data_IF_606017998116
#
_entry.id   IF_606017998116
#
_cell.length_a   1.000
_cell.length_b   1.000
_cell.length_c   1.000
_cell.angle_alpha   90.00
_cell.angle_beta   90.00
_cell.angle_gamma   90.00
#
_symmetry.space_group_name_H-M   'P 1'
#
loop_
_entity.id
_entity.type
_entity.pdbx_description
1 polymer ?
#
# COMPACT_ATOMS: atom_id res chain seq x y z
N UNK A 1 18.38 -10.49 -8.15
CA UNK A 1 16.78 -11.04 -7.85
C UNK A 1 16.61 -9.76 -7.33
N UNK A 2 14.87 -9.61 -8.39
CA UNK A 2 14.23 -8.26 -8.53
C UNK A 2 12.86 -8.65 -7.83
N UNK A 3 12.50 -7.23 -6.61
CA UNK A 3 11.48 -7.13 -5.75
C UNK A 3 10.66 -6.71 -6.42
N UNK A 4 9.00 -6.51 -6.46
CA UNK A 4 8.07 -5.89 -6.64
C UNK A 4 7.76 -4.99 -5.45
N UNK A 5 7.30 -3.59 -5.79
CA UNK A 5 6.62 -3.05 -4.49
C UNK A 5 5.63 -2.86 -5.41
N UNK A 6 4.44 -3.22 -4.31
CA UNK A 6 3.03 -2.76 -4.60
C UNK A 6 2.19 -2.41 -3.60
N UNK A 7 0.95 -1.39 -3.79
CA UNK A 7 0.04 -1.23 -3.02
C UNK A 7 -1.10 -2.20 -2.87
N UNK A 8 -1.01 -2.77 -1.91
CA UNK A 8 -2.30 -3.95 -1.58
C UNK A 8 -3.69 -2.94 -1.57
N UNK A 9 -4.69 -3.74 -1.94
CA UNK A 9 -5.99 -3.30 -1.91
C UNK A 9 -6.99 -3.99 -1.21
N UNK A 10 -7.37 -3.36 -0.11
CA UNK A 10 -8.19 -4.66 0.83
C UNK A 10 -9.61 -4.08 0.52
N UNK A 11 -10.86 -5.04 0.50
CA UNK A 11 -12.62 -4.26 0.58
C UNK A 11 -12.92 -3.79 -0.26
N UNK A 12 -13.89 -3.49 -1.04
CA UNK A 12 -14.43 -2.69 -2.27
C UNK A 12 -14.56 -1.49 -2.01
N UNK A 13 -14.54 -0.73 -0.94
CA UNK A 13 -14.71 0.88 -0.71
C UNK A 13 -15.77 1.26 -1.30
N UNK A 14 -16.94 0.82 -1.35
CA UNK A 14 -18.05 1.39 -1.96
C UNK A 14 -19.19 2.39 -0.77
N UNK A 15 -18.98 2.13 0.51
CA UNK A 15 -19.46 2.80 1.10
C UNK A 15 -18.41 4.03 1.83
N UNK A 16 -18.90 5.31 1.97
CA UNK A 16 -17.98 6.26 1.98
C UNK A 16 -17.25 5.92 3.92
N UNK A 17 -18.16 5.34 4.53
CA UNK A 17 -17.83 4.89 5.80
C UNK A 17 -17.04 3.58 6.16
N UNK A 18 -17.15 3.00 4.84
CA UNK A 18 -16.01 1.36 4.78
C UNK A 18 -15.28 1.61 3.67
N UNK A 19 -13.89 2.83 3.39
CA UNK A 19 -13.06 2.78 2.15
C UNK A 19 -12.25 1.58 2.37
N UNK A 20 -12.03 1.45 1.49
CA UNK A 20 -10.61 0.48 0.81
C UNK A 20 -9.58 0.71 1.28
N UNK A 21 -9.29 -0.17 2.67
CA UNK A 21 -7.75 -0.61 3.40
C UNK A 21 -6.90 -0.67 2.31
N UNK A 22 -5.76 -0.23 2.87
CA UNK A 22 -4.37 -0.03 1.57
C UNK A 22 -2.91 -0.46 2.80
N UNK A 23 -2.34 -1.27 2.20
CA UNK A 23 -0.98 -1.28 2.64
C UNK A 23 -0.05 -1.83 1.01
N UNK A 24 1.15 -1.57 1.71
CA UNK A 24 2.33 -2.10 1.17
C UNK A 24 2.59 -3.19 0.85
N UNK A 25 2.59 -4.41 -0.02
CA UNK A 25 3.28 -5.81 -0.18
C UNK A 25 4.85 -5.41 -1.12
N UNK A 26 6.16 -6.03 -0.38
CA UNK A 26 7.00 -6.31 -1.50
C UNK A 26 7.42 -7.63 -1.40
N UNK A 27 7.37 -8.60 -2.40
CA UNK A 27 7.43 -9.67 -2.83
C UNK A 27 8.37 -10.02 -3.84
N UNK A 28 9.04 -11.45 -3.70
CA UNK A 28 9.76 -11.45 -5.86
C UNK A 28 9.18 -12.33 -6.31
N UNK A 29 8.76 -11.89 -7.52
CA UNK A 29 7.59 -12.53 -8.42
C UNK A 29 9.04 -13.90 -9.10
N UNK A 30 8.20 -15.17 -9.31
CA UNK A 30 6.71 -15.82 -9.03
C UNK A 30 6.06 -15.79 -7.89
N UNK A 31 7.02 -16.11 -6.91
CA UNK A 31 6.96 -16.18 -5.86
C UNK A 31 5.11 -15.41 -5.07
N UNK A 32 4.47 -16.12 -4.51
CA UNK A 32 3.34 -15.68 -3.89
C UNK A 32 3.20 -15.39 -2.92
N UNK A 33 4.53 -15.13 -1.93
CA UNK A 33 4.48 -14.84 -0.81
C UNK A 33 5.58 -13.73 -0.69
N UNK A 34 5.10 -12.42 0.71
CA UNK A 34 6.12 -11.14 0.43
C UNK A 34 5.79 -10.76 2.30
N UNK A 35 6.52 -9.35 2.34
CA UNK A 35 6.46 -8.82 3.13
C UNK A 35 4.88 -8.01 2.79
N UNK A 36 4.48 -8.13 4.13
CA UNK A 36 3.34 -6.55 4.01
C UNK A 36 3.31 -5.76 5.11
N UNK A 37 3.62 -4.60 5.07
CA UNK A 37 3.45 -3.43 5.94
C UNK A 37 2.56 -2.69 5.53
N UNK A 38 1.97 -2.20 6.86
CA UNK A 38 0.24 -1.30 6.47
C UNK A 38 -0.09 -1.06 7.92
N UNK A 39 -0.81 -0.04 8.18
CA UNK A 39 -1.54 0.49 9.16
C UNK A 39 -3.04 -0.18 9.85
N UNK A 40 -3.02 -0.58 10.95
CA UNK A 40 -4.05 -1.37 11.37
C UNK A 40 -4.97 -0.64 12.00
N UNK A 41 -6.09 -0.28 12.04
CA UNK A 41 -6.84 0.51 12.76
C UNK A 41 -7.11 -0.15 14.11
N UNK A 42 -6.68 0.93 15.61
CA UNK A 42 -6.69 -0.04 16.89
C UNK A 42 -7.72 1.01 17.75
N UNK A 43 -8.40 1.77 17.49
CA UNK A 43 -9.13 2.59 18.14
C UNK A 43 -10.04 3.48 17.01
N UNK A 44 -11.32 2.95 16.90
CA UNK A 44 -12.24 3.43 15.88
C UNK A 44 -12.49 5.07 15.92
N UNK A 45 -12.62 5.24 17.77
CA UNK A 45 -13.85 6.26 17.86
C UNK A 45 -12.77 7.50 17.87
N UNK A 46 -11.36 7.32 18.27
CA UNK A 46 -10.38 8.17 18.39
C UNK A 46 -9.81 8.15 16.89
N UNK A 47 -9.66 7.18 15.81
CA UNK A 47 -9.26 6.60 14.49
C UNK A 47 -8.26 6.72 14.75
N UNK A 48 -7.46 6.16 15.65
CA UNK A 48 -5.97 5.70 15.71
C UNK A 48 -5.73 4.36 14.78
N UNK A 49 -4.28 4.44 14.34
CA UNK A 49 -3.77 3.43 13.40
C UNK A 49 -2.26 3.23 14.50
N UNK A 50 -2.38 1.71 14.14
CA UNK A 50 -0.71 1.37 14.21
C UNK A 50 -0.12 0.88 13.56
N UNK A 51 1.34 0.77 12.77
CA UNK A 51 2.05 0.27 12.06
C UNK A 51 2.04 -1.27 12.63
N UNK A 52 2.01 -1.93 11.56
CA UNK A 52 1.97 -3.80 12.01
C UNK A 52 2.97 -4.07 10.13
N UNK A 53 3.89 -5.18 10.57
CA UNK A 53 4.64 -5.39 9.64
C UNK A 53 4.38 -6.82 9.43
N UNK A 54 4.51 -7.73 8.67
CA UNK A 54 3.77 -9.08 8.97
C UNK A 54 4.49 -9.90 7.53
N UNK A 55 5.73 -10.60 7.70
CA UNK A 55 7.02 -11.30 6.76
C UNK A 55 6.01 -12.93 6.60
N UNK A 56 6.77 -13.36 5.12
CA UNK A 56 6.15 -14.26 4.69
C UNK A 56 4.23 -14.35 4.48
N UNK A 57 4.01 -13.32 4.40
CA UNK A 57 2.69 -13.00 4.36
C UNK A 57 2.04 -13.70 2.92
N UNK A 58 1.33 -14.50 2.64
CA UNK A 58 0.41 -14.91 1.14
C UNK A 58 -0.40 -14.16 0.47
N UNK A 59 0.09 -13.95 -1.02
CA UNK A 59 -0.54 -12.48 -1.58
C UNK A 59 -1.91 -13.08 -1.30
N UNK A 60 -2.38 -14.62 -1.33
CA UNK A 60 -3.95 -14.57 -2.00
C UNK A 60 -4.53 -14.60 -0.86
N UNK A 61 -4.21 -14.79 0.72
CA UNK A 61 -4.91 -15.29 1.35
C UNK A 61 -5.05 -14.16 2.11
N UNK A 62 -5.10 -12.76 2.12
CA UNK A 62 -5.50 -12.09 3.08
C UNK A 62 -6.44 -11.51 2.75
N UNK A 63 -7.99 -11.53 1.38
CA UNK A 63 -8.83 -10.64 1.41
C UNK A 63 -8.59 -9.37 0.98
N UNK A 64 -7.28 -9.10 0.05
CA UNK A 64 -7.03 -8.34 -1.08
C UNK A 64 -7.35 -8.23 -2.18
N UNK A 65 -7.98 -7.06 -2.52
CA UNK A 65 -9.29 -7.47 -4.13
C UNK A 65 -8.16 -7.64 -5.01
N UNK A 66 -6.43 -6.60 -5.17
CA UNK A 66 -5.78 -6.39 -5.88
C UNK A 66 -4.31 -5.98 -5.58
N UNK A 67 -3.25 -6.37 -6.63
CA UNK A 67 -2.19 -5.50 -6.37
C UNK A 67 -1.92 -4.78 -6.95
N UNK A 68 -1.39 -3.28 -6.82
CA UNK A 68 -1.09 -2.21 -7.62
C UNK A 68 0.27 -2.11 -7.87
N UNK A 69 0.83 -2.57 -8.51
CA UNK A 69 2.15 -2.53 -8.85
C UNK A 69 2.79 -0.97 -9.21
N UNK A 70 3.78 -0.48 -8.18
CA UNK A 70 4.12 0.70 -7.95
C UNK A 70 5.50 0.54 -9.14
N UNK A 71 6.65 -0.67 -8.54
CA UNK A 71 8.04 -0.39 -8.67
C UNK A 71 8.65 -1.45 -8.87
N UNK A 72 9.73 -2.11 -9.58
CA UNK A 72 10.68 -3.11 -9.49
C UNK A 72 12.01 -2.82 -8.69
N UNK A 73 12.30 -3.36 -7.75
CA UNK A 73 13.25 -3.06 -6.30
C UNK A 73 14.25 -4.20 -6.57
N UNK A 74 15.97 -3.29 -6.52
CA UNK A 74 16.94 -4.07 -6.71
C UNK A 74 16.72 -4.60 -5.25
N UNK A 75 18.01 -5.72 -4.39
CA UNK A 75 17.69 -6.20 -3.24
C UNK A 75 18.22 -5.06 -2.01
N UNK A 76 19.38 -4.21 -2.57
CA UNK A 76 19.64 -2.35 -1.76
C UNK A 76 18.37 -1.66 -1.59
N UNK A 77 17.46 -2.00 -2.62
CA UNK A 77 16.35 -0.50 -2.79
C UNK A 77 15.20 -1.33 -2.24
N UNK A 78 15.00 -2.67 -2.28
CA UNK A 78 14.21 -3.28 -1.19
C UNK A 78 13.94 -3.00 0.40
N UNK A 79 16.06 -3.22 1.37
CA UNK A 79 15.55 -2.65 2.07
C UNK A 79 15.47 -1.22 2.55
N UNK A 80 15.90 -0.58 1.22
CA UNK A 80 15.95 0.94 1.50
C UNK A 80 13.88 1.40 1.53
N UNK A 81 13.59 1.01 0.99
CA UNK A 81 12.15 0.90 0.93
C UNK A 81 11.25 0.38 1.91
N UNK A 82 11.42 -0.71 3.06
CA UNK A 82 11.50 -1.34 3.43
C UNK A 82 11.71 -0.47 4.76
N UNK A 83 13.00 0.27 4.78
CA UNK A 83 13.23 1.58 6.01
C UNK A 83 12.31 2.58 5.85
N UNK A 84 12.21 3.11 5.14
CA UNK A 84 11.36 4.40 4.67
C UNK A 84 9.73 4.14 4.89
N UNK A 85 9.04 2.95 4.71
CA UNK A 85 7.56 2.44 5.13
C UNK A 85 8.09 2.59 6.58
N UNK A 86 8.68 1.48 7.38
CA UNK A 86 8.93 1.77 8.44
C UNK A 86 8.83 3.03 9.39
N UNK A 87 9.62 3.85 8.75
CA UNK A 87 9.76 5.36 9.36
C UNK A 87 8.65 6.38 9.14
N UNK A 88 7.56 6.19 8.73
CA UNK A 88 6.31 7.04 8.39
C UNK A 88 5.46 6.08 9.87
N UNK A 89 5.46 7.68 10.76
CA UNK A 89 4.39 7.15 11.11
C UNK A 89 2.91 7.33 11.36
N UNK A 90 2.38 6.20 11.98
CA UNK A 90 1.23 5.96 11.81
C UNK A 90 -0.27 7.33 12.47
N UNK A 91 -1.29 7.14 11.51
CA UNK A 91 -1.58 8.43 11.87
C UNK A 91 -2.67 8.26 13.54
N UNK A 92 -2.65 9.02 14.18
CA UNK A 92 -2.66 9.18 15.51
C UNK A 92 -3.71 10.26 15.69
N UNK A 93 -4.06 11.57 14.63
CA UNK A 93 -4.63 12.19 14.60
C UNK A 93 -6.22 12.82 14.60
N UNK A 94 -7.00 11.45 14.51
CA UNK A 94 -8.07 11.87 14.51
C UNK A 94 -9.02 11.84 12.91
N UNK A 95 -8.26 12.34 12.05
CA UNK A 95 -8.52 13.04 10.81
C UNK A 95 -7.98 11.66 9.78
N UNK A 96 -6.75 11.61 9.28
CA UNK A 96 -5.79 10.72 8.95
C UNK A 96 -6.25 9.29 8.84
N UNK A 97 -6.37 8.37 7.91
CA UNK A 97 -6.60 7.10 7.75
C UNK A 97 -5.72 6.37 7.03
N UNK A 98 -5.87 5.60 6.82
CA UNK A 98 -4.82 4.19 6.38
C UNK A 98 -4.49 4.29 5.03
N UNK A 99 -5.16 5.08 3.92
CA UNK A 99 -4.83 5.36 2.09
C UNK A 99 -3.90 7.08 2.56
N UNK A 100 -4.26 7.95 3.81
CA UNK A 100 -3.58 8.70 3.53
C UNK A 100 -2.52 8.75 4.30
N UNK A 101 -1.73 7.09 4.75
CA UNK A 101 -0.36 7.28 5.45
C UNK A 101 0.07 6.63 4.04
N UNK A 102 -0.21 5.70 3.13
CA UNK A 102 0.19 5.30 1.84
C UNK A 102 0.25 6.40 1.28
N UNK A 103 -0.33 7.31 1.07
CA UNK A 103 -0.15 8.66 -0.20
C UNK A 103 1.29 9.48 0.73
N UNK A 104 1.24 9.88 2.18
CA UNK A 104 2.36 10.62 2.55
C UNK A 104 3.31 9.66 2.33
N UNK A 105 3.66 8.11 2.32
CA UNK A 105 4.69 7.11 2.39
C UNK A 105 5.08 7.18 0.72
N UNK A 106 4.05 7.82 0.33
CA UNK A 106 4.86 7.32 -1.08
C UNK A 106 5.73 8.71 -1.67
N UNK A 107 5.14 9.68 -1.16
CA UNK A 107 6.70 11.00 -0.73
C UNK A 107 7.33 10.28 -1.02
N UNK A 108 7.86 10.32 0.27
CA UNK A 108 9.07 9.64 0.86
C UNK A 108 9.78 8.79 0.15
N UNK A 109 8.30 7.72 -0.26
CA UNK A 109 9.60 6.67 -1.11
C UNK A 109 10.20 6.92 -2.59
N UNK A 110 9.23 8.42 -3.65
CA UNK A 110 9.35 8.62 -4.66
C UNK A 110 10.75 10.08 -4.54
N UNK A 111 10.86 10.50 -3.50
CA UNK A 111 11.97 11.31 -2.69
C UNK A 111 13.38 10.41 -2.89
N UNK A 112 13.08 9.26 -2.08
CA UNK A 112 14.22 8.55 -2.66
C UNK A 112 14.28 7.43 -3.44
N UNK A 113 13.84 8.10 -4.53
CA UNK A 113 14.24 7.31 -6.23
C UNK A 113 13.51 5.83 -6.15
N UNK A 114 12.43 5.64 -5.23
CA UNK A 114 12.57 4.34 -5.02
C UNK A 114 11.11 3.59 -5.65
N UNK A 115 10.39 4.61 -6.15
CA UNK A 115 9.07 4.70 -7.09
C UNK A 115 9.29 5.74 -8.25
N UNK A 116 8.87 5.58 -9.69
CA UNK A 116 9.19 6.50 -10.70
C UNK A 116 8.36 7.87 -10.05
N UNK A 117 8.82 9.24 -10.71
CA UNK A 117 8.51 10.20 -10.59
C UNK A 117 6.57 10.06 -11.09
N UNK A 118 6.27 11.21 -10.16
CA UNK A 118 4.71 11.43 -10.23
C UNK A 118 3.62 10.42 -9.72
N UNK A 119 4.60 9.34 -9.15
CA UNK A 119 3.73 8.49 -8.55
C UNK A 119 2.64 8.51 -7.27
N UNK A 120 2.95 10.09 -6.37
CA UNK A 120 2.91 10.25 -5.10
C UNK A 120 1.37 10.90 -5.78
N UNK A 121 1.70 12.03 -6.82
CA UNK A 121 0.61 13.20 -7.33
C UNK A 121 -0.20 12.06 -7.77
N UNK A 122 -0.44 11.02 -8.69
CA UNK A 122 -1.15 9.75 -9.72
C UNK A 122 -2.42 9.77 -8.19
N UNK A 123 -1.53 9.06 -6.88
CA UNK A 123 -1.82 8.52 -5.82
C UNK A 123 -2.77 9.61 -4.83
N UNK A 124 -2.42 10.66 -4.72
CA UNK A 124 -3.39 11.87 -4.17
C UNK A 124 -4.56 11.68 -4.63
N UNK A 125 -4.59 11.77 -6.00
CA UNK A 125 -6.03 11.48 -6.82
C UNK A 125 -6.88 10.01 -6.51
N UNK A 126 -6.27 9.42 -6.29
CA UNK A 126 -7.11 7.99 -5.73
C UNK A 126 -7.63 7.98 -4.29
N UNK A 127 -6.62 8.54 -3.43
CA UNK A 127 -7.77 8.74 -1.86
C UNK A 127 -9.13 9.18 -1.93
N UNK A 128 -9.55 7.75 -0.76
CA UNK A 128 -10.91 8.19 -0.95
C UNK A 128 -11.67 7.31 -2.44
N UNK A 129 -11.33 6.87 -3.03
CA UNK A 129 -11.82 6.22 -4.46
C UNK A 129 -12.24 4.57 -3.56
N UNK A 130 -13.03 3.96 -4.32
CA UNK A 130 -13.41 2.68 -4.43
C UNK A 130 -11.98 1.89 -5.17
N UNK A 131 -12.11 0.51 -4.69
CA UNK A 131 -11.10 -0.23 -5.25
C UNK A 131 -11.30 -0.53 -6.95
N UNK A 132 -12.54 -0.90 -7.37
CA UNK A 132 -12.87 -0.64 -8.94
C UNK A 132 -12.50 0.44 -9.52
N UNK A 133 -12.74 1.39 -9.06
CA UNK A 133 -12.22 2.80 -9.43
C UNK A 133 -10.36 3.02 -9.77
N UNK A 134 -9.83 2.58 -8.22
CA UNK A 134 -8.41 2.47 -8.40
C UNK A 134 -7.74 1.52 -9.84
N UNK A 135 -8.52 0.17 -10.10
CA UNK A 135 -8.40 -0.50 -10.68
C UNK A 135 -8.47 0.18 -12.21
N UNK A 136 -9.90 0.77 -12.46
CA UNK A 136 -9.64 1.41 -13.84
C UNK A 136 -9.02 2.41 -14.29
N UNK A 137 -8.22 2.85 -13.28
CA UNK A 137 -7.19 4.34 -13.40
C UNK A 137 -6.03 3.37 -13.44
N UNK A 138 -5.39 2.39 -12.81
CA UNK A 138 -4.30 1.77 -12.90
C UNK A 138 -3.99 1.28 -13.94
N UNK A 139 -4.99 0.36 -14.45
CA UNK A 139 -4.85 -0.42 -15.68
C UNK A 139 -4.30 -1.71 -15.80
N UNK A 140 -2.83 -1.60 -16.41
CA UNK A 140 -2.30 -2.80 -16.53
C UNK A 140 -1.50 -3.18 -15.74
N UNK A 141 -1.13 -2.24 -14.77
CA UNK A 141 -0.45 -2.31 -13.33
C UNK A 141 -1.34 -2.76 -12.55
N UNK A 142 -2.44 -3.50 -12.73
CA UNK A 142 -3.52 -3.91 -11.51
C UNK A 142 -3.33 -5.66 -11.57
N UNK A 143 -3.57 -6.10 -10.74
CA UNK A 143 -3.18 -7.48 -10.34
C UNK A 143 -4.63 -8.30 -9.82
N UNK A 144 -5.45 -8.92 -10.30
CA UNK A 144 -6.48 -9.52 -9.67
C UNK A 144 -6.28 -10.66 -8.46
N UNK A 145 -6.61 -10.87 -7.58
CA UNK A 145 -5.95 -11.61 -6.30
C UNK A 145 -7.42 -12.43 -6.00
N UNK A 146 -8.58 -12.37 -6.43
CA UNK A 146 -9.96 -12.49 -5.63
C UNK A 146 -10.92 -12.17 -7.11
#
# INVERSE_FOLDING_TARGET
MAYQLSIEVFGKGDEPSARSHWGFMIHQPPGTTGDLLHVRLIDLDRLWYEFESRSSTNIVDMAALGLCRLAVLSPPQRRRAMEVIRSEPPPRDGARKCQDWVFTTLISLEVDELVPAGTSQFWKGMVGRPAMEVKGSIGDAWTDLV
#
